data_IF_707695637238
#
_entry.id   IF_707695637238
#
_cell.length_a   1.000
_cell.length_b   1.000
_cell.length_c   1.000
_cell.angle_alpha   90.00
_cell.angle_beta   90.00
_cell.angle_gamma   90.00
#
_symmetry.space_group_name_H-M   'P 1'
#
loop_
_entity.id
_entity.type
_entity.pdbx_description
1 polymer ?
#
# COMPACT_ATOMS: atom_id res chain seq x y z
N UNK A 1 1.08 27.10 5.78
CA UNK A 1 2.31 27.46 4.68
C UNK A 1 3.69 27.22 5.39
N UNK A 2 4.46 27.18 6.43
CA UNK A 2 5.18 27.20 6.78
C UNK A 2 6.37 25.85 6.70
N UNK A 3 5.81 24.67 6.61
CA UNK A 3 6.59 22.67 6.84
C UNK A 3 7.81 23.05 5.75
N UNK A 4 6.96 23.24 4.36
CA UNK A 4 7.68 22.82 3.04
C UNK A 4 9.13 24.12 3.03
N UNK A 5 8.63 25.63 3.35
CA UNK A 5 9.64 26.33 3.29
C UNK A 5 10.67 26.50 3.98
N UNK A 6 10.41 25.79 5.50
CA UNK A 6 11.21 25.90 6.56
C UNK A 6 12.24 24.73 6.17
N UNK A 7 11.69 23.35 5.73
CA UNK A 7 12.61 22.55 4.96
C UNK A 7 13.47 22.59 3.88
N UNK A 8 13.44 23.91 3.37
CA UNK A 8 14.03 24.14 1.89
C UNK A 8 14.72 23.85 2.52
N UNK A 9 16.08 24.16 3.07
CA UNK A 9 17.81 23.74 3.50
C UNK A 9 17.89 22.41 3.56
N UNK A 10 16.95 22.12 3.84
CA UNK A 10 17.27 20.08 3.91
C UNK A 10 16.23 19.88 2.90
N UNK A 11 16.09 20.21 2.25
CA UNK A 11 15.30 19.45 0.74
C UNK A 11 16.26 19.48 -0.47
N UNK A 12 16.42 18.23 -0.77
CA UNK A 12 16.87 17.60 -2.08
C UNK A 12 16.17 17.70 -3.26
N UNK A 13 16.25 18.20 -4.02
CA UNK A 13 16.07 17.66 -5.38
C UNK A 13 15.96 16.50 -6.05
N UNK A 14 15.50 15.69 -6.44
CA UNK A 14 16.28 14.17 -7.52
C UNK A 14 15.20 14.22 -8.63
N UNK A 15 15.13 14.96 -9.51
CA UNK A 15 14.78 14.36 -11.01
C UNK A 15 14.39 13.09 -11.45
N UNK A 16 13.79 12.15 -11.10
CA UNK A 16 13.59 10.85 -11.55
C UNK A 16 14.22 9.49 -10.54
N UNK A 17 15.35 9.98 -9.82
CA UNK A 17 16.41 9.28 -9.27
C UNK A 17 15.97 9.41 -7.60
N UNK A 18 15.13 9.98 -7.10
CA UNK A 18 14.82 9.68 -5.59
C UNK A 18 15.28 8.87 -4.73
N UNK A 19 15.16 7.47 -5.25
CA UNK A 19 15.48 5.81 -4.48
C UNK A 19 17.09 6.26 -4.45
N UNK A 20 17.66 6.56 -5.60
CA UNK A 20 19.30 6.58 -5.96
C UNK A 20 19.85 7.51 -5.20
N UNK A 21 19.33 8.99 -5.00
CA UNK A 21 19.82 10.03 -3.96
C UNK A 21 19.51 9.84 -2.42
N UNK A 22 18.31 8.63 -2.03
CA UNK A 22 18.25 8.59 -0.81
C UNK A 22 19.08 7.73 -0.56
N UNK A 23 19.58 6.31 -1.21
CA UNK A 23 20.99 5.34 -0.99
C UNK A 23 22.07 6.23 -0.77
N UNK A 24 22.38 7.08 -1.44
CA UNK A 24 24.03 7.56 -1.77
C UNK A 24 23.65 8.85 -0.55
N UNK A 25 22.68 9.42 -0.02
CA UNK A 25 22.63 10.20 1.19
C UNK A 25 22.38 9.76 2.57
N UNK A 26 22.03 8.60 2.51
CA UNK A 26 22.08 7.30 3.87
C UNK A 26 23.70 6.94 3.78
N UNK A 27 24.21 6.64 2.56
CA UNK A 27 25.60 5.24 2.48
C UNK A 27 26.70 6.77 2.50
N UNK A 28 26.21 7.80 2.50
CA UNK A 28 27.68 8.92 2.86
C UNK A 28 27.90 8.83 4.16
N UNK A 29 26.76 8.56 4.85
CA UNK A 29 27.10 8.47 7.08
C UNK A 29 28.11 7.64 7.24
N UNK A 30 28.53 7.87 8.32
CA UNK A 30 29.21 6.30 9.15
C UNK A 30 28.50 5.51 9.26
N UNK A 31 29.24 4.12 9.57
CA UNK A 31 28.34 3.31 10.02
C UNK A 31 26.94 3.68 11.24
N UNK A 32 27.70 4.05 11.90
CA UNK A 32 27.28 4.92 13.48
C UNK A 32 26.31 5.85 13.22
N UNK A 33 25.94 6.63 12.57
CA UNK A 33 25.01 7.36 12.06
C UNK A 33 23.81 7.27 11.49
N UNK A 34 24.42 5.82 10.22
CA UNK A 34 23.37 5.47 9.78
C UNK A 34 22.21 3.81 10.49
N UNK A 35 23.09 3.75 11.89
CA UNK A 35 21.91 3.27 12.45
C UNK A 35 21.22 4.14 13.50
N UNK A 36 21.38 5.30 13.55
CA UNK A 36 20.63 6.06 13.87
C UNK A 36 19.73 7.02 13.18
N UNK A 37 20.25 6.86 12.09
CA UNK A 37 19.21 7.78 10.25
C UNK A 37 18.09 6.55 10.01
N UNK A 38 16.97 6.59 9.61
CA UNK A 38 16.04 5.94 9.55
C UNK A 38 15.93 6.42 7.96
N UNK A 39 15.13 5.83 6.79
CA UNK A 39 14.59 6.21 5.89
C UNK A 39 13.34 5.70 5.67
N UNK A 40 12.23 6.82 4.86
CA UNK A 40 11.18 7.12 5.18
C UNK A 40 10.59 7.28 3.46
N UNK A 41 10.09 5.81 3.00
CA UNK A 41 9.35 6.25 1.79
C UNK A 41 7.97 6.23 2.41
N UNK A 42 7.35 7.41 0.84
CA UNK A 42 5.89 8.01 0.80
C UNK A 42 5.21 6.24 0.65
N UNK A 43 6.07 5.75 -0.41
CA UNK A 43 4.75 4.46 -1.33
C UNK A 43 6.06 2.89 -1.17
N UNK A 44 4.85 1.90 -1.19
CA UNK A 44 5.69 0.87 -1.49
C UNK A 44 6.73 0.71 -2.50
N UNK A 45 6.25 0.68 -4.14
CA UNK A 45 7.16 1.04 -5.00
C UNK A 45 9.00 1.49 -4.57
N UNK A 46 8.47 3.09 -4.20
CA UNK A 46 9.99 3.86 -4.11
C UNK A 46 10.48 2.54 -2.81
N UNK A 47 10.05 2.56 -1.46
CA UNK A 47 10.21 1.89 -0.23
C UNK A 47 11.30 1.01 -0.95
N UNK A 48 10.78 0.20 -1.81
CA UNK A 48 10.93 -1.17 -2.96
C UNK A 48 12.29 -0.66 -3.47
N UNK A 49 12.69 1.15 -4.12
CA UNK A 49 13.45 0.71 -5.11
C UNK A 49 14.57 1.10 -4.03
N UNK A 50 14.18 2.05 -3.25
CA UNK A 50 15.25 2.52 -2.18
C UNK A 50 16.20 1.42 -1.42
N UNK A 51 15.42 0.25 -0.74
CA UNK A 51 15.67 -0.72 -0.34
C UNK A 51 17.04 -1.57 -1.40
N UNK A 52 16.44 -1.48 -2.70
CA UNK A 52 17.79 -2.63 -4.03
C UNK A 52 18.77 -1.21 -4.04
N UNK A 53 18.11 0.11 -4.30
CA UNK A 53 18.91 1.02 -4.06
C UNK A 53 20.86 1.04 -2.70
N UNK A 54 20.35 0.55 -1.46
CA UNK A 54 20.84 0.91 -0.57
C UNK A 54 21.84 -0.52 -0.67
N UNK A 55 20.92 -1.38 -0.51
CA UNK A 55 21.64 -2.83 -0.90
C UNK A 55 22.44 -3.08 -1.51
N UNK A 56 22.43 -2.87 -3.17
CA UNK A 56 23.43 -2.51 -4.53
C UNK A 56 24.68 -1.49 -3.63
N UNK A 57 24.34 -0.60 -3.19
CA UNK A 57 25.48 -0.13 -2.60
C UNK A 57 26.35 -0.72 -1.49
N UNK A 58 25.88 -1.00 -0.28
CA UNK A 58 26.39 -2.07 0.56
C UNK A 58 27.25 -3.05 0.09
N UNK A 59 27.01 -3.56 -1.24
CA UNK A 59 27.47 -4.72 -2.32
C UNK A 59 28.53 -4.71 -2.48
N UNK A 60 28.68 -3.20 -3.09
CA UNK A 60 29.26 -2.27 -3.89
C UNK A 60 30.43 -1.83 -3.29
N UNK A 61 30.11 -1.80 -1.94
CA UNK A 61 31.75 -1.18 -0.68
C UNK A 61 32.07 -2.62 -0.19
N UNK A 62 31.77 -3.79 -0.46
CA UNK A 62 32.17 -4.78 0.23
C UNK A 62 31.51 -4.84 2.13
N UNK A 63 30.52 -4.47 2.31
CA UNK A 63 30.11 -4.27 3.46
C UNK A 63 28.62 -4.96 3.57
N UNK A 64 28.61 -6.16 2.57
CA UNK A 64 27.80 -7.31 3.03
C UNK A 64 28.80 -8.21 2.65
N UNK A 65 27.75 -9.71 3.19
CA UNK A 65 28.67 -10.63 3.23
C UNK A 65 28.82 -11.80 1.55
N UNK A 66 29.71 -12.45 1.78
CA UNK A 66 29.76 -13.36 0.36
C UNK A 66 28.81 -13.81 -0.02
N UNK A 67 28.02 -14.33 0.90
CA UNK A 67 26.69 -15.64 0.34
C UNK A 67 25.65 -14.71 -0.12
N UNK A 68 24.99 -15.43 -1.27
CA UNK A 68 23.70 -13.95 -1.21
C UNK A 68 22.68 -15.61 -1.76
N UNK A 69 21.48 -15.48 -1.82
CA UNK A 69 20.38 -16.12 -1.88
C UNK A 69 18.67 -15.27 -2.86
N UNK A 70 18.30 -16.21 -3.39
CA UNK A 70 16.98 -15.62 -3.90
C UNK A 70 15.69 -15.97 -3.32
N UNK A 71 14.55 -15.44 -3.01
CA UNK A 71 13.76 -15.85 -2.35
C UNK A 71 12.18 -15.18 -2.86
N UNK A 72 11.43 -16.41 -2.88
CA UNK A 72 10.11 -15.69 -3.85
C UNK A 72 9.28 -15.48 -2.61
N UNK A 73 8.88 -14.16 -2.31
CA UNK A 73 8.29 -13.36 -1.06
C UNK A 73 6.64 -13.02 -1.67
N UNK A 74 5.89 -13.19 -0.54
CA UNK A 74 4.45 -12.69 -1.08
C UNK A 74 4.60 -11.08 -0.84
N UNK A 75 4.05 -10.76 -1.81
CA UNK A 75 4.07 -9.06 -1.82
C UNK A 75 2.51 -8.87 -1.66
N UNK A 76 1.74 -8.11 -0.83
CA UNK A 76 0.31 -7.92 -0.28
C UNK A 76 -0.67 -6.98 -1.46
N UNK A 77 -1.14 -8.00 -1.80
CA UNK A 77 -2.15 -6.36 -2.92
C UNK A 77 -2.84 -5.97 -1.74
N UNK A 78 -3.46 -4.66 -1.63
CA UNK A 78 -4.50 -4.04 -0.95
C UNK A 78 -5.59 -3.89 -1.39
N UNK A 79 -6.37 -4.49 -1.31
CA UNK A 79 -7.72 -4.82 -1.82
C UNK A 79 -8.90 -4.74 -0.91
N UNK A 80 -9.92 -4.50 -1.16
CA UNK A 80 -10.90 -4.59 -0.13
C UNK A 80 -11.18 -5.72 -0.03
N UNK A 81 -12.34 -6.69 0.98
CA UNK A 81 -13.15 -7.73 0.51
C UNK A 81 -14.30 -7.64 -0.34
N UNK A 82 -14.83 -6.33 -0.39
CA UNK A 82 -15.70 -6.43 -2.08
C UNK A 82 -15.12 -6.08 -3.51
N UNK A 83 -13.89 -5.79 -3.27
CA UNK A 83 -13.21 -6.46 -4.67
C UNK A 83 -12.59 -7.76 -4.94
N UNK A 84 -12.55 -8.57 -3.85
CA UNK A 84 -11.91 -9.56 -3.75
C UNK A 84 -13.29 -10.79 -4.75
N UNK A 85 -14.32 -9.82 -4.06
CA UNK A 85 -16.05 -10.65 -4.79
C UNK A 85 -15.45 -10.47 -6.74
N UNK A 86 -14.64 -9.91 -7.60
CA UNK A 86 -14.49 -9.62 -8.61
C UNK A 86 -13.44 -10.06 -9.20
N UNK A 87 -13.86 -10.76 -10.42
CA UNK A 87 -12.90 -11.73 -10.96
C UNK A 87 -11.43 -10.51 -11.44
N UNK A 88 -11.70 -9.56 -11.98
CA UNK A 88 -11.09 -8.37 -12.44
C UNK A 88 -10.13 -8.05 -11.57
N UNK A 89 -10.05 -8.44 -10.24
CA UNK A 89 -8.90 -8.10 -9.05
C UNK A 89 -8.06 -9.21 -9.53
N UNK A 90 -8.36 -10.42 -9.75
CA UNK A 90 -7.03 -11.36 -9.75
C UNK A 90 -6.83 -11.46 -11.00
N UNK A 91 -5.18 -11.97 -11.41
CA UNK A 91 -4.32 -11.94 -12.19
C UNK A 91 -3.62 -13.43 -12.20
N UNK A 92 -3.57 -14.36 -13.11
CA UNK A 92 -2.74 -15.67 -13.21
C UNK A 92 -1.54 -15.49 -12.75
N UNK A 93 -0.95 -16.12 -11.99
CA UNK A 93 0.65 -16.23 -10.77
C UNK A 93 0.01 -15.42 -9.40
N UNK A 94 -0.71 -14.75 -9.34
CA UNK A 94 -1.54 -14.23 -7.94
C UNK A 94 -1.42 -15.24 -6.71
N UNK A 95 -1.66 -15.10 -5.41
CA UNK A 95 -1.61 -16.14 -4.30
C UNK A 95 -2.67 -15.69 -3.48
N UNK A 96 -3.45 -16.63 -3.41
CA UNK A 96 -4.81 -16.46 -2.80
C UNK A 96 -4.42 -17.30 -1.42
N UNK A 97 -4.09 -16.66 0.00
CA UNK A 97 -3.97 -17.26 1.16
C UNK A 97 -5.44 -17.16 1.76
N UNK A 98 -5.69 -18.32 2.49
CA UNK A 98 -7.02 -18.76 3.02
C UNK A 98 -6.42 -19.12 4.05
N UNK A 99 -6.18 -17.87 5.03
CA UNK A 99 -6.52 -18.03 6.75
C UNK A 99 -6.70 -19.16 7.60
N UNK A 100 -8.07 -19.07 7.10
CA UNK A 100 -9.23 -20.46 7.64
C UNK A 100 -9.70 -21.08 6.36
N UNK A 101 -10.31 -22.43 6.69
CA UNK A 101 -11.15 -23.00 5.90
C UNK A 101 -12.46 -22.73 4.98
N UNK A 102 -12.66 -22.36 3.93
CA UNK A 102 -13.84 -22.03 3.53
C UNK A 102 -14.59 -23.44 3.00
N UNK A 103 -15.26 -23.54 3.94
CA UNK A 103 -16.32 -25.02 4.01
C UNK A 103 -17.04 -24.81 3.05
N UNK A 104 -17.74 -23.55 2.29
CA UNK A 104 -19.08 -23.13 1.33
C UNK A 104 -18.36 -23.72 -0.13
N UNK A 105 -16.78 -23.55 -0.22
CA UNK A 105 -16.30 -23.58 -1.48
C UNK A 105 -14.97 -24.82 -1.45
N UNK A 106 -14.86 -25.87 0.12
CA UNK A 106 -14.37 -26.66 -0.28
C UNK A 106 -12.40 -26.47 -0.08
N UNK A 107 -12.65 -25.43 0.28
CA UNK A 107 -10.95 -25.12 0.09
C UNK A 107 -10.80 -25.10 1.53
N UNK A 108 -9.13 -25.96 1.84
CA UNK A 108 -8.72 -26.12 2.93
C UNK A 108 -8.07 -24.63 3.25
N UNK A 109 -7.46 -24.18 4.68
CA UNK A 109 -6.93 -23.40 4.63
C UNK A 109 -5.13 -23.06 3.88
N UNK A 110 -4.72 -22.29 3.65
CA UNK A 110 -3.41 -22.08 2.91
C UNK A 110 -3.56 -21.32 1.51
N UNK A 111 -2.03 -21.66 1.15
CA UNK A 111 -1.80 -21.11 -0.32
C UNK A 111 -2.40 -21.70 -1.60
N UNK A 112 -2.74 -20.82 -2.14
CA UNK A 112 -3.14 -20.88 -3.88
C UNK A 112 -2.26 -20.16 -4.50
N UNK A 113 -2.42 -20.76 -5.68
CA UNK A 113 -1.77 -19.88 -7.18
C UNK A 113 -3.05 -19.84 -7.57
N UNK A 114 -3.01 -18.51 -8.56
CA UNK A 114 -4.22 -18.60 -9.20
C UNK A 114 -3.79 -18.92 -10.64
N UNK A 115 -4.12 -20.16 -11.06
CA UNK A 115 -3.38 -20.34 -12.77
C UNK A 115 -4.32 -19.81 -13.67
N UNK A 116 -5.10 -19.71 -13.71
CA UNK A 116 -6.51 -19.19 -14.75
C UNK A 116 -7.52 -18.44 -14.72
N UNK A 117 -8.60 -17.66 -15.05
CA UNK A 117 -9.36 -17.18 -15.11
C UNK A 117 -10.71 -17.69 -16.31
N UNK A 118 -11.60 -18.26 -15.52
CA UNK A 118 -12.73 -18.91 -16.48
C UNK A 118 -14.24 -17.78 -16.45
N UNK A 119 -13.52 -16.38 -17.75
CA UNK A 119 -14.91 -16.12 -17.66
C UNK A 119 -16.38 -16.37 -17.38
N UNK A 120 -16.36 -17.65 -18.44
CA UNK A 120 -17.57 -18.16 -18.64
C UNK A 120 -18.32 -18.54 -17.46
N UNK A 121 -17.50 -19.29 -16.70
CA UNK A 121 -18.10 -19.89 -15.71
C UNK A 121 -17.60 -18.85 -14.18
N UNK A 122 -17.41 -17.72 -14.22
CA UNK A 122 -17.06 -16.62 -13.38
C UNK A 122 -16.08 -17.49 -12.36
N UNK A 123 -15.63 -18.00 -12.75
CA UNK A 123 -14.77 -18.69 -11.23
C UNK A 123 -13.27 -18.57 -11.73
N UNK A 124 -12.07 -18.76 -10.86
CA UNK A 124 -10.74 -18.96 -10.80
C UNK A 124 -10.27 -20.68 -10.65
N UNK A 125 -9.47 -20.91 -11.23
CA UNK A 125 -8.81 -21.80 -11.39
C UNK A 125 -7.34 -21.87 -10.56
N UNK A 126 -7.79 -22.15 -9.36
CA UNK A 126 -6.43 -22.47 -8.62
C UNK A 126 -5.69 -23.51 -8.04
N UNK A 127 -4.02 -23.66 -8.07
CA UNK A 127 -3.62 -24.66 -7.87
C UNK A 127 -3.01 -24.37 -6.41
N UNK A 128 -3.32 -25.65 -5.75
CA UNK A 128 -2.43 -25.99 -4.24
C UNK A 128 -1.17 -26.27 -3.90
N UNK A 129 -0.22 -26.18 -2.85
CA UNK A 129 0.56 -26.50 -3.09
C UNK A 129 1.21 -28.03 -3.18
N UNK A 130 0.27 -29.47 -3.47
CA UNK A 130 0.26 -30.37 -3.99
C UNK A 130 0.14 -30.44 -5.36
N UNK A 131 0.08 -29.09 -5.99
CA UNK A 131 -0.66 -29.41 -7.38
C UNK A 131 -2.03 -29.41 -7.80
N UNK A 132 -2.65 -29.49 -7.33
CA UNK A 132 -4.36 -29.90 -7.18
C UNK A 132 -4.56 -28.71 -7.73
N UNK A 133 -5.88 -29.03 -8.60
CA UNK A 133 -6.44 -27.50 -9.32
C UNK A 133 -8.01 -27.38 -8.30
N UNK A 134 -8.40 -26.62 -8.16
CA UNK A 134 -9.57 -26.44 -6.96
C UNK A 134 -10.45 -25.25 -7.97
N UNK A 135 -11.55 -24.95 -7.91
CA UNK A 135 -12.09 -23.93 -8.51
C UNK A 135 -12.74 -23.46 -7.14
N UNK A 136 -12.98 -22.04 -7.19
CA UNK A 136 -12.87 -20.68 -6.35
C UNK A 136 -14.09 -19.81 -7.23
N UNK A 137 -15.02 -19.28 -6.70
CA UNK A 137 -16.26 -18.53 -7.54
C UNK A 137 -16.22 -17.20 -6.02
N UNK A 138 -15.24 -16.01 -6.50
CA UNK A 138 -15.31 -15.00 -5.98
C UNK A 138 -16.71 -14.38 -5.24
N UNK A 139 -17.60 -14.22 -6.38
CA UNK A 139 -18.99 -13.91 -6.15
C UNK A 139 -19.72 -14.53 -4.75
N UNK A 140 -19.10 -16.06 -4.71
CA UNK A 140 -19.68 -16.45 -3.63
C UNK A 140 -19.41 -16.31 -1.94
N UNK A 141 -18.16 -15.43 -1.98
CA UNK A 141 -17.62 -14.80 -0.53
C UNK A 141 -18.94 -14.25 -0.21
N UNK A 142 -18.74 -14.72 0.66
CA UNK A 142 -20.29 -13.55 1.78
C UNK A 142 -19.73 -12.36 1.66
N UNK A 143 -20.56 -11.26 1.69
CA UNK A 143 -20.65 -9.74 1.89
C UNK A 143 -20.23 -9.21 3.09
N UNK A 144 -20.84 -9.81 4.07
CA UNK A 144 -20.45 -9.52 5.36
C UNK A 144 -19.65 -10.57 6.12
N UNK A 145 -18.71 -10.91 5.54
CA UNK A 145 -17.46 -11.54 5.98
C UNK A 145 -16.18 -10.99 6.51
N UNK A 146 -15.65 -11.16 7.69
CA UNK A 146 -15.05 -10.22 8.16
C UNK A 146 -13.42 -10.40 7.33
N UNK A 147 -13.13 -9.64 7.15
CA UNK A 147 -11.85 -9.02 5.70
C UNK A 147 -10.60 -9.88 5.95
N UNK A 148 -10.84 -10.31 7.35
CA UNK A 148 -9.33 -10.99 7.47
C UNK A 148 -9.32 -12.76 7.32
N UNK A 149 -10.48 -13.21 6.85
CA UNK A 149 -9.94 -14.98 6.14
C UNK A 149 -9.27 -15.35 4.62
N UNK A 150 -9.62 -14.09 3.45
CA UNK A 150 -8.69 -14.07 2.74
C UNK A 150 -7.69 -13.06 2.82
N UNK A 151 -6.27 -13.25 2.22
CA UNK A 151 -4.95 -11.97 1.57
C UNK A 151 -5.26 -12.58 0.10
N UNK A 152 -4.58 -11.85 -0.78
CA UNK A 152 -3.91 -11.78 -2.06
C UNK A 152 -2.85 -11.22 -2.01
N UNK A 153 -1.70 -11.99 -2.86
CA UNK A 153 -0.60 -11.57 -3.09
C UNK A 153 -0.12 -11.67 -4.42
N UNK A 154 1.22 -10.70 -4.61
CA UNK A 154 1.84 -11.56 -5.89
C UNK A 154 3.12 -11.82 -5.13
N UNK A 155 3.60 -12.38 -6.11
CA UNK A 155 5.08 -12.96 -5.73
C UNK A 155 6.14 -12.19 -6.15
N UNK A 156 7.00 -11.98 -5.13
CA UNK A 156 8.47 -10.72 -5.84
C UNK A 156 9.59 -11.60 -5.66
N UNK A 157 10.38 -11.12 -6.21
CA UNK A 157 11.81 -11.82 -6.21
C UNK A 157 12.29 -10.90 -4.69
N UNK A 158 13.10 -11.60 -3.92
CA UNK A 158 13.49 -10.57 -3.18
C UNK A 158 15.26 -11.30 -3.20
N UNK A 159 16.09 -10.41 -3.17
CA UNK A 159 17.60 -10.66 -3.12
C UNK A 159 18.01 -10.45 -1.90
N UNK A 160 18.70 -11.49 -1.20
CA UNK A 160 19.56 -11.69 0.24
C UNK A 160 20.68 -12.20 0.11
N UNK A 161 21.26 -11.18 1.07
CA UNK A 161 22.95 -11.22 1.16
C UNK A 161 23.02 -11.08 2.53
N UNK A 162 23.95 -11.99 3.29
CA UNK A 162 24.79 -12.05 4.52
C UNK A 162 24.99 -10.64 5.37
N UNK A 163 24.61 -10.14 6.40
CA UNK A 163 24.65 -8.95 6.62
C UNK A 163 23.29 -8.12 6.40
N UNK A 164 22.55 -8.56 5.28
CA UNK A 164 21.01 -7.67 5.13
C UNK A 164 20.57 -7.44 6.63
N UNK A 165 20.08 -6.33 6.36
CA UNK A 165 18.67 -5.74 7.16
C UNK A 165 17.29 -6.17 6.54
N UNK A 166 16.56 -7.25 6.79
CA UNK A 166 15.21 -7.23 6.98
C UNK A 166 14.26 -6.89 7.69
N UNK A 167 13.11 -7.30 7.52
CA UNK A 167 11.67 -6.91 8.58
C UNK A 167 10.60 -8.35 7.80
N UNK A 168 9.70 -8.70 8.90
CA UNK A 168 9.20 -9.45 8.78
C UNK A 168 7.74 -8.40 8.64
N UNK A 169 6.72 -9.33 7.29
CA UNK A 169 5.51 -8.83 6.67
C UNK A 169 4.37 -9.35 7.36
N UNK A 170 4.26 -10.03 8.14
CA UNK A 170 3.04 -11.12 8.70
C UNK A 170 3.22 -11.58 10.11
N UNK A 171 2.72 -11.74 10.97
CA UNK A 171 3.33 -12.54 12.18
C UNK A 171 3.29 -14.03 12.31
N UNK A 172 3.87 -14.56 13.19
CA UNK A 172 4.21 -15.79 13.30
C UNK A 172 4.08 -16.05 14.87
N UNK A 173 3.06 -15.90 15.77
CA UNK A 173 3.21 -15.77 17.40
C UNK A 173 3.37 -16.70 17.67
N UNK A 174 3.48 -17.55 17.52
CA UNK A 174 4.45 -19.46 17.86
C UNK A 174 5.80 -18.97 18.24
N UNK A 175 5.98 -18.61 17.23
CA UNK A 175 7.85 -17.87 17.50
C UNK A 175 8.54 -16.66 18.62
N UNK A 176 7.17 -16.10 18.07
CA UNK A 176 7.22 -14.38 18.93
C UNK A 176 8.03 -13.29 17.38
N UNK A 177 7.39 -13.65 16.15
CA UNK A 177 8.03 -13.18 15.19
C UNK A 177 6.81 -12.01 14.81
N UNK A 178 7.03 -10.70 15.43
CA UNK A 178 5.82 -9.84 14.87
C UNK A 178 6.07 -9.09 13.64
N UNK A 179 4.87 -8.82 13.08
CA UNK A 179 4.96 -7.58 11.54
C UNK A 179 5.79 -6.48 12.10
N UNK A 180 6.76 -6.28 10.89
CA UNK A 180 7.39 -4.91 11.24
C UNK A 180 8.46 -4.86 12.01
N UNK A 181 8.35 -6.09 13.06
CA UNK A 181 9.74 -6.33 13.23
C UNK A 181 11.45 -6.61 12.62
N UNK A 182 12.16 -6.22 13.24
CA UNK A 182 13.78 -6.25 12.25
C UNK A 182 14.58 -7.32 12.50
N UNK A 183 15.05 -8.03 12.02
CA UNK A 183 15.87 -9.05 11.76
C UNK A 183 17.43 -9.15 11.01
N UNK A 184 18.83 -9.24 11.12
CA UNK A 184 19.38 -9.08 10.28
C UNK A 184 19.85 -10.81 9.95
N UNK A 185 20.46 -10.97 8.60
CA UNK A 185 20.40 -11.67 7.84
C UNK A 185 22.12 -12.44 8.62
N UNK A 186 22.29 -13.55 9.30
CA UNK A 186 23.79 -13.94 9.38
C UNK A 186 24.51 -14.73 8.80
N UNK A 187 23.23 -16.10 7.96
CA UNK A 187 24.44 -17.06 7.38
C UNK A 187 23.38 -17.08 6.15
N UNK A 188 23.71 -17.70 4.94
CA UNK A 188 22.65 -18.26 4.25
C UNK A 188 23.45 -19.47 3.64
N UNK A 189 22.72 -20.68 3.44
CA UNK A 189 23.18 -22.05 3.39
C UNK A 189 22.33 -22.54 2.55
N UNK A 190 22.61 -23.87 2.20
CA UNK A 190 21.56 -25.28 1.11
C UNK A 190 20.51 -25.54 1.70
N UNK A 191 20.78 -25.80 3.27
CA UNK A 191 19.56 -26.06 4.62
C UNK A 191 18.49 -25.03 4.66
N UNK A 192 18.93 -23.60 4.76
CA UNK A 192 18.11 -22.61 5.34
C UNK A 192 19.10 -20.94 5.15
N UNK A 193 18.26 -20.32 5.90
CA UNK A 193 18.79 -18.76 6.15
C UNK A 193 18.16 -18.78 7.86
N UNK A 194 19.50 -18.45 8.41
CA UNK A 194 20.00 -17.60 9.62
C UNK A 194 19.93 -16.40 9.82
N UNK A 195 19.00 -15.89 10.92
CA UNK A 195 18.85 -14.43 11.08
C UNK A 195 19.20 -14.17 12.82
N UNK A 196 19.20 -13.13 12.66
CA UNK A 196 19.19 -12.58 14.37
C UNK A 196 18.00 -11.64 14.33
N UNK A 197 17.31 -11.95 15.30
CA UNK A 197 15.72 -11.06 15.66
C UNK A 197 16.48 -9.69 16.27
N UNK A 198 15.76 -8.87 16.27
CA UNK A 198 15.97 -7.32 17.13
C UNK A 198 16.59 -7.46 18.78
N UNK A 199 15.60 -9.09 19.43
CA UNK A 199 16.15 -9.52 20.40
C UNK A 199 17.39 -10.17 20.49
N UNK A 200 18.11 -9.93 19.58
CA UNK A 200 19.74 -10.71 19.59
C UNK A 200 19.29 -12.24 19.58
N UNK A 201 18.27 -12.97 18.99
CA UNK A 201 17.85 -14.01 19.09
C UNK A 201 18.52 -14.57 17.91
N UNK A 202 19.65 -15.56 17.61
CA UNK A 202 19.45 -17.01 16.46
C UNK A 202 18.37 -17.42 16.40
N UNK A 203 17.54 -17.20 14.70
CA UNK A 203 16.58 -18.00 13.96
C UNK A 203 17.03 -18.41 12.85
N UNK A 204 17.05 -19.56 12.85
CA UNK A 204 17.36 -20.62 11.75
C UNK A 204 15.62 -20.93 10.76
N UNK A 205 15.22 -20.30 9.61
CA UNK A 205 14.66 -20.87 9.00
C UNK A 205 14.95 -22.12 7.73
N UNK A 206 14.35 -23.11 7.70
CA UNK A 206 14.37 -24.09 6.48
C UNK A 206 14.01 -23.80 5.13
N UNK A 207 14.35 -24.32 4.47
CA UNK A 207 14.36 -23.57 2.99
C UNK A 207 12.60 -23.25 2.77
N UNK A 208 11.74 -24.36 3.43
CA UNK A 208 10.32 -24.72 2.90
C UNK A 208 9.45 -23.79 4.12
N UNK A 209 10.50 -23.05 4.81
CA UNK A 209 9.65 -22.49 6.30
C UNK A 209 8.29 -21.42 5.33
N UNK A 210 7.45 -21.15 5.43
CA UNK A 210 6.42 -19.86 5.41
C UNK A 210 6.68 -18.76 5.56
N UNK A 211 7.36 -18.11 6.61
CA UNK A 211 8.14 -17.43 7.25
C UNK A 211 9.01 -16.54 5.91
N UNK A 212 10.16 -17.58 5.24
CA UNK A 212 10.72 -16.89 4.49
C UNK A 212 10.31 -16.42 3.02
N UNK A 213 9.16 -16.37 3.07
CA UNK A 213 8.13 -15.91 1.85
C UNK A 213 7.06 -14.56 2.94
N UNK A 214 7.48 -13.91 3.95
CA UNK A 214 7.08 -13.23 4.51
C UNK A 214 7.74 -12.27 5.13
N UNK A 215 9.00 -11.79 4.36
CA UNK A 215 9.93 -11.27 4.78
C UNK A 215 10.12 -9.75 3.47
N UNK A 216 10.85 -8.85 3.76
CA UNK A 216 11.15 -7.59 2.96
C UNK A 216 12.62 -7.00 3.64
N UNK A 217 13.33 -6.33 2.92
CA UNK A 217 14.21 -5.54 2.96
C UNK A 217 13.85 -4.17 4.03
N UNK A 218 14.84 -4.19 4.65
CA UNK A 218 14.11 -2.85 5.75
C UNK A 218 15.42 -1.78 6.13
N UNK A 219 16.10 -1.29 4.73
CA UNK A 219 16.96 -0.45 4.90
C UNK A 219 15.92 0.88 4.68
N UNK A 220 14.60 0.97 4.17
CA UNK A 220 13.56 1.76 4.10
C UNK A 220 12.27 1.39 4.97
N UNK A 221 11.98 2.38 5.46
CA UNK A 221 10.17 2.13 6.20
C UNK A 221 9.50 3.61 5.47
N UNK A 222 8.03 2.72 5.64
CA UNK A 222 7.13 3.42 5.46
C UNK A 222 6.75 3.93 6.46
N UNK A 223 6.01 5.28 6.18
CA UNK A 223 6.00 6.53 7.36
C UNK A 223 4.85 6.05 8.69
N UNK A 224 4.10 5.53 8.23
CA UNK A 224 3.34 5.23 9.98
C UNK A 224 3.73 3.44 10.19
N UNK A 225 4.55 2.98 9.70
CA UNK A 225 5.34 1.94 10.22
C UNK A 225 6.70 2.73 10.81
N UNK A 226 6.75 3.60 10.99
CA UNK A 226 7.77 4.29 12.20
C UNK A 226 7.31 4.61 13.47
N UNK A 227 5.77 4.61 13.54
CA UNK A 227 4.66 4.56 14.54
C UNK A 227 5.27 3.59 15.73
N UNK A 228 6.31 4.30 16.68
CA UNK A 228 6.68 3.47 18.15
C UNK A 228 8.16 3.28 17.52
N UNK A 229 9.21 3.76 16.53
CA UNK A 229 10.34 3.40 16.17
C UNK A 229 10.61 5.08 16.22
N UNK A 230 11.27 5.43 17.31
CA UNK A 230 12.16 6.50 17.37
C UNK A 230 13.43 6.44 17.08
N UNK A 231 13.63 7.08 15.63
CA UNK A 231 15.04 7.56 15.25
C UNK A 231 15.17 8.80 15.13
N UNK A 232 16.36 9.03 15.79
CA UNK A 232 16.87 10.65 16.07
C UNK A 232 16.88 11.49 15.01
N UNK A 233 17.78 10.70 13.88
CA UNK A 233 17.33 11.51 12.35
C UNK A 233 16.74 10.57 11.42
N UNK A 234 16.55 11.06 10.43
CA UNK A 234 16.00 10.85 9.09
C UNK A 234 16.52 11.15 7.53
N UNK A 235 15.77 10.64 6.67
CA UNK A 235 15.70 10.71 5.08
C UNK A 235 14.72 10.67 4.67
N UNK A 236 13.57 11.74 4.61
CA UNK A 236 12.15 11.14 4.03
C UNK A 236 12.29 11.58 2.37
N UNK A 237 12.03 10.40 1.88
CA UNK A 237 11.63 10.52 0.55
C UNK A 237 10.28 10.35 -0.16
N UNK A 238 9.97 11.52 -1.06
CA UNK A 238 8.19 11.89 -1.38
C UNK A 238 8.61 12.07 -2.79
N UNK A 239 7.49 11.59 -3.41
CA UNK A 239 7.66 11.76 -5.25
C UNK A 239 5.79 12.68 -5.20
N UNK A 240 6.12 13.55 -6.13
CA UNK A 240 5.16 14.06 -6.23
C UNK A 240 4.16 13.44 -7.39
N UNK A 241 4.46 12.65 -7.91
CA UNK A 241 3.65 11.43 -8.71
C UNK A 241 2.72 10.88 -7.96
N UNK A 242 3.04 10.38 -6.97
CA UNK A 242 1.89 9.66 -5.90
C UNK A 242 1.20 10.41 -5.50
N UNK A 243 0.30 11.00 -6.14
CA UNK A 243 -0.87 11.98 -5.41
C UNK A 243 -1.57 11.53 -4.54
N UNK A 244 -1.89 10.25 -4.85
CA UNK A 244 -3.00 9.58 -2.93
C UNK A 244 -2.08 9.62 -1.87
N UNK A 245 -0.48 9.49 -1.80
CA UNK A 245 0.10 9.75 -0.94
C UNK A 245 1.24 11.11 -0.57
N UNK A 246 1.37 11.55 -1.41
CA UNK A 246 1.54 13.33 -1.75
C UNK A 246 0.74 13.83 -1.07
N UNK A 247 0.30 13.57 0.25
CA UNK A 247 -0.77 14.73 0.88
C UNK A 247 -0.43 15.21 2.31
N UNK A 248 -1.35 16.03 2.92
CA UNK A 248 -0.57 17.06 4.08
C UNK A 248 -0.94 15.62 5.28
N UNK A 249 -1.54 15.04 5.80
CA UNK A 249 -1.09 13.75 6.51
C UNK A 249 0.13 12.93 6.68
N UNK A 250 0.24 12.42 5.02
CA UNK A 250 1.28 11.62 5.31
C UNK A 250 3.02 12.23 5.18
N UNK A 251 2.75 13.83 4.51
CA UNK A 251 4.04 14.56 4.88
C UNK A 251 4.28 14.86 6.79
N UNK A 252 3.34 15.31 7.28
CA UNK A 252 3.08 15.80 8.80
C UNK A 252 3.39 14.24 9.35
N UNK A 253 3.32 13.17 9.26
CA UNK A 253 3.89 12.37 9.96
C UNK A 253 5.00 11.41 9.48
N UNK A 254 5.32 11.75 8.45
CA UNK A 254 6.97 11.51 7.88
C UNK A 254 7.77 12.60 8.85
N UNK A 255 7.22 13.76 8.52
CA UNK A 255 8.40 15.09 8.83
C UNK A 255 8.38 14.95 10.49
N UNK A 256 7.22 14.83 11.22
CA UNK A 256 7.07 15.12 12.73
C UNK A 256 7.88 13.53 13.38
N UNK A 257 8.35 12.63 12.97
CA UNK A 257 8.81 11.40 13.16
C UNK A 257 9.99 11.55 13.72
N UNK A 258 10.82 12.46 12.96
CA UNK A 258 12.43 12.85 13.88
C UNK A 258 12.85 13.93 14.59
N UNK A 259 13.24 13.61 15.22
CA UNK A 259 13.56 14.81 16.42
C UNK A 259 15.06 14.97 16.24
N UNK A 260 15.77 14.89 15.38
CA UNK A 260 17.30 15.93 15.55
C UNK A 260 17.83 15.92 14.11
N UNK A 261 16.99 15.53 13.10
CA UNK A 261 17.19 15.70 11.98
C UNK A 261 16.86 15.43 10.79
N UNK A 262 16.31 15.93 9.35
CA UNK A 262 15.36 15.40 8.41
C UNK A 262 15.84 15.69 7.31
N UNK A 263 16.41 14.88 6.63
CA UNK A 263 16.99 15.38 4.90
C UNK A 263 14.97 15.08 3.98
N UNK A 264 14.42 15.82 3.39
CA UNK A 264 13.24 15.62 2.45
C UNK A 264 14.23 15.40 1.07
N UNK A 265 13.89 14.72 0.36
CA UNK A 265 14.03 13.78 -0.99
C UNK A 265 12.67 14.05 -1.80
N UNK A 266 13.02 15.09 -2.44
CA UNK A 266 11.77 15.38 -3.99
C UNK A 266 11.92 14.90 -5.00
N UNK A 267 11.31 14.08 -6.22
CA UNK A 267 11.20 14.27 -7.48
C UNK A 267 11.25 15.98 -7.96
N UNK A 268 9.88 16.57 -7.05
CA UNK A 268 10.01 18.20 -7.69
C UNK A 268 9.33 19.36 -6.39
N UNK A 269 10.13 19.58 -5.37
CA UNK A 269 9.41 20.22 -4.56
C UNK A 269 8.01 21.15 -4.26
N UNK A 270 8.62 21.74 -6.01
CA UNK A 270 7.30 22.59 -5.95
C UNK A 270 5.97 22.00 -6.51
N UNK A 271 6.55 20.87 -6.64
CA UNK A 271 5.03 20.12 -7.29
C UNK A 271 4.70 19.05 -6.20
N UNK A 272 5.08 19.02 -4.78
CA UNK A 272 5.24 17.88 -4.11
C UNK A 272 4.39 19.03 -2.74
N UNK A 273 4.75 20.25 -2.93
CA UNK A 273 4.25 21.54 -2.18
C UNK A 273 2.40 21.50 -2.82
N UNK A 274 2.70 21.62 -3.70
CA UNK A 274 1.00 22.30 -4.38
C UNK A 274 0.10 20.94 -4.29
N UNK A 275 0.64 19.74 -4.31
CA UNK A 275 0.05 18.54 -3.89
C UNK A 275 -0.72 18.36 -2.43
N UNK A 276 0.68 18.72 -1.46
CA UNK A 276 0.50 18.82 0.04
C UNK A 276 -0.67 19.61 0.53
N UNK A 277 -0.44 21.16 -0.30
CA UNK A 277 -1.41 21.78 -0.18
C UNK A 277 -2.77 21.61 -0.43
N UNK A 278 -3.22 20.70 -1.86
CA UNK A 278 -4.70 20.68 -2.50
C UNK A 278 -5.05 19.46 -1.82
N UNK A 279 -4.53 18.47 -0.95
CA UNK A 279 -4.17 17.27 -0.83
C UNK A 279 -4.56 17.21 0.54
N UNK A 280 -5.38 17.31 1.58
CA UNK A 280 -5.49 17.25 2.85
C UNK A 280 -5.26 15.90 3.83
N UNK A 281 -5.58 14.95 2.88
CA UNK A 281 -5.78 13.68 3.24
C UNK A 281 -6.39 13.17 4.35
N UNK A 282 -7.42 14.29 4.90
CA UNK A 282 -8.43 13.75 5.51
C UNK A 282 -9.77 13.51 4.87
N UNK A 283 -9.96 12.43 5.53
CA UNK A 283 -11.26 11.78 5.49
C UNK A 283 -12.55 12.34 5.89
N UNK A 284 -13.22 13.14 4.50
CA UNK A 284 -14.55 13.75 5.27
C UNK A 284 -15.38 12.38 5.51
N UNK A 285 -16.54 12.13 6.42
CA UNK A 285 -17.35 11.62 7.02
C UNK A 285 -18.97 11.76 5.83
N UNK A 286 -19.41 10.57 5.75
CA UNK A 286 -20.80 10.38 4.81
C UNK A 286 -21.79 11.72 5.64
N UNK A 287 -21.95 11.83 6.88
CA UNK A 287 -22.24 12.75 7.66
C UNK A 287 -22.07 14.24 7.68
N UNK A 288 -20.67 14.20 7.65
CA UNK A 288 -19.88 15.80 7.06
C UNK A 288 -20.54 16.33 5.69
N UNK A 289 -20.31 15.71 4.55
CA UNK A 289 -20.67 15.56 3.16
C UNK A 289 -22.57 16.23 2.59
N UNK A 290 -23.26 14.84 3.69
CA UNK A 290 -24.10 15.21 3.82
C UNK A 290 -25.26 16.13 4.54
N UNK A 291 -24.39 16.73 5.85
CA UNK A 291 -24.58 18.16 6.59
C UNK A 291 -24.13 19.15 5.71
N UNK A 292 -23.18 19.36 5.08
CA UNK A 292 -22.88 20.16 3.99
C UNK A 292 -23.62 20.35 2.64
N UNK A 293 -23.99 19.11 1.93
CA UNK A 293 -24.99 19.44 0.67
C UNK A 293 -26.26 19.47 1.24
N UNK A 294 -27.06 19.66 2.65
CA UNK A 294 -28.17 20.03 3.39
C UNK A 294 -28.17 21.63 3.56
N UNK A 295 -26.43 22.46 3.60
CA UNK A 295 -26.75 23.32 3.66
C UNK A 295 -26.52 24.88 2.65
N UNK A 296 -25.87 24.24 1.97
CA UNK A 296 -25.64 24.30 0.20
C UNK A 296 -27.43 24.44 -0.31
N UNK A 297 -27.66 23.43 -0.68
CA UNK A 297 -29.27 23.34 -0.58
C UNK A 297 -30.01 24.18 0.24
N UNK A 298 -29.94 24.62 1.45
CA UNK A 298 -30.75 25.33 2.17
C UNK A 298 -30.45 26.93 1.97
N UNK A 299 -29.31 27.22 1.31
CA UNK A 299 -28.93 28.79 1.04
C UNK A 299 -29.53 28.79 -1.01
N UNK A 300 -29.54 27.78 -1.29
CA UNK A 300 -30.05 28.04 -2.57
C UNK A 300 -31.65 28.00 -2.55
N UNK A 301 -31.99 27.13 -1.62
CA UNK A 301 -34.44 27.74 -1.14
C UNK A 301 -34.12 28.79 -0.55
N UNK A 302 -33.26 28.89 0.42
CA UNK A 302 -33.65 30.77 0.44
C UNK A 302 -33.18 31.88 -0.26
N UNK A 303 -32.67 31.83 -1.44
CA UNK A 303 -32.49 32.67 -2.71
C UNK A 303 -33.75 32.63 -3.31
N UNK A 304 -34.57 31.50 -3.67
CA UNK A 304 -35.51 31.79 -4.23
C UNK A 304 -36.67 32.59 -3.30
N UNK A 305 -36.54 32.29 -2.39
CA UNK A 305 -37.57 33.32 -1.16
C UNK A 305 -37.42 34.51 -1.58
N UNK A 306 -36.30 35.19 -1.33
CA UNK A 306 -36.13 36.90 -1.60
C UNK A 306 -36.03 37.43 -2.75
N UNK A 307 -36.39 36.49 -3.87
CA UNK A 307 -36.91 37.19 -5.39
C UNK A 307 -38.47 37.20 -4.99
N UNK A 308 -39.20 36.42 -4.05
CA UNK A 308 -40.61 36.90 -3.85
C UNK A 308 -41.54 37.80 -3.39
N UNK A 309 -40.74 38.54 -3.52
CA UNK A 309 -41.64 40.40 -3.18
C UNK A 309 -41.73 41.44 -4.32
N UNK A 310 -41.78 40.69 -5.46
CA UNK A 310 -41.96 41.91 -6.89
C UNK A 310 -42.56 40.86 -7.79
N UNK A 311 -43.62 40.41 -7.95
CA UNK A 311 -44.58 39.87 -9.05
C UNK A 311 -44.86 41.48 -10.19
N UNK A 312 -44.74 40.90 -11.32
CA UNK A 312 -46.04 40.92 -12.39
C UNK A 312 -47.07 39.71 -12.81
N UNK A 313 -47.69 39.40 -13.34
CA UNK A 313 -48.91 38.84 -13.31
C UNK A 313 -49.01 37.80 -14.59
N UNK A 314 -49.34 36.42 -14.58
CA UNK A 314 -49.82 36.38 -16.62
C UNK A 314 -48.60 35.62 -16.92
N UNK A 315 -48.43 34.51 -17.80
CA UNK A 315 -49.53 33.57 -18.23
C UNK A 315 -48.97 32.41 -18.23
N UNK A 316 -50.02 31.21 -18.06
CA UNK A 316 -49.33 29.90 -17.82
C UNK A 316 -50.21 29.81 -19.54
N UNK A 317 -49.08 28.70 -20.16
CA UNK A 317 -50.15 28.30 -21.74
C UNK A 317 -50.86 26.70 -21.39
N UNK A 318 -51.60 26.67 -21.27
CA UNK A 318 -52.40 25.72 -21.26
C UNK A 318 -52.20 24.19 -22.41
N UNK A 319 -51.59 23.31 -22.57
CA UNK A 319 -51.47 22.72 -23.40
C UNK A 319 -52.71 21.48 -23.69
N UNK A 320 -53.55 22.09 -24.29
CA UNK A 320 -54.72 20.88 -24.59
C UNK A 320 -54.48 19.52 -25.02
N UNK A 321 -54.99 18.97 -24.53
CA UNK A 321 -55.24 17.12 -25.06
C UNK A 321 -56.11 17.04 -26.28
N UNK A 322 -55.39 16.60 -27.19
CA UNK A 322 -56.23 16.09 -28.24
C UNK A 322 -55.89 14.38 -28.08
N UNK A 323 -57.18 13.93 -28.34
CA UNK A 323 -57.50 12.76 -28.68
C UNK A 323 -57.80 12.28 -30.07
N UNK A 324 -56.83 11.26 -29.82
CA UNK A 324 -57.18 9.91 -30.82
C UNK A 324 -58.16 9.49 -31.94
N UNK A 325 -58.38 9.02 -32.92
CA UNK A 325 -58.40 7.79 -33.73
C UNK A 325 -58.59 7.22 -35.39
N UNK A 326 -58.36 6.11 -35.73
CA UNK A 326 -57.98 4.72 -35.72
C UNK A 326 -57.18 4.47 -36.71
N UNK A 327 -57.18 2.97 -37.29
CA UNK A 327 -57.22 2.48 -37.99
C UNK A 327 -55.59 1.55 -38.82
N UNK A 328 -55.50 0.38 -38.81
CA UNK A 328 -56.78 -0.80 -38.99
C UNK A 328 -55.78 -2.18 -38.77
N UNK A 329 -56.10 -3.28 -38.24
CA UNK A 329 -55.16 -4.94 -38.08
C UNK A 329 -56.48 -5.38 -39.27
N UNK A 330 -55.85 -6.32 -39.90
CA UNK A 330 -56.30 -7.84 -40.65
C UNK A 330 -55.08 -8.02 -41.58
N UNK A 331 -54.66 -9.46 -41.27
CA UNK A 331 -55.56 -10.63 -40.89
C UNK A 331 -54.58 -11.59 -40.41
#
# INVERSE_FOLDING_TARGET
DDALQALAPSTIEARGDSAIVAAEKWLSLSPADRDQTSIYASGRALRSAVNEAVQRGLKANGELGPRSGRLTVHSRVNVTHEELRYLRTYQPGMVLNFRSRDSTQKLSKGDYTVKTIDHVRKQLVLEDRKGRLRKFNPARLRPDANDSRLALFERKSLSIIEGDKIRWTDNDHKRGLFNADQAKIVAIDTKGVTMETSGGKELRLSRGDPMLKRMDLAYALNAHMAQGLTSDRGIAVMDSRERNLANRQTFLVTVTRLRDGLTLIADNAEKLGRAIKSNSGEKASALEVTQRLKAAAAKGLSQDKDVGSTSPASDKPELTKERVKPFEIGI
#
